data_IF_408654933121
#
_entry.id   IF_408654933121
#
_cell.length_a   1.000
_cell.length_b   1.000
_cell.length_c   1.000
_cell.angle_alpha   90.00
_cell.angle_beta   90.00
_cell.angle_gamma   90.00
#
_symmetry.space_group_name_H-M   'P 1'
#
loop_
_entity.id
_entity.type
_entity.pdbx_description
1 polymer ?
#
# COMPACT_ATOMS: atom_id res chain seq x y z
N UNK A 1 -15.84 19.03 -3.74
CA UNK A 1 -15.17 19.25 -4.55
C UNK A 1 -13.83 19.37 -4.93
N UNK A 2 -13.07 19.84 -3.92
CA UNK A 2 -11.88 19.48 -4.07
C UNK A 2 -10.87 17.82 -3.87
N UNK A 3 -11.77 16.92 -3.19
CA UNK A 3 -10.97 15.33 -3.35
C UNK A 3 -11.23 14.65 -4.67
N UNK A 4 -12.25 15.40 -5.20
CA UNK A 4 -12.88 15.28 -6.87
C UNK A 4 -11.97 15.39 -7.67
N UNK A 5 -11.55 16.70 -7.58
CA UNK A 5 -10.26 17.34 -8.67
C UNK A 5 -9.28 16.78 -8.77
N UNK A 6 -8.33 16.73 -7.22
CA UNK A 6 -7.36 15.88 -6.83
C UNK A 6 -7.07 14.35 -7.53
N UNK A 7 -8.17 13.65 -7.06
CA UNK A 7 -8.90 12.32 -7.70
C UNK A 7 -8.38 12.06 -9.00
N UNK A 8 -9.29 13.28 -10.06
CA UNK A 8 -9.59 13.07 -11.70
C UNK A 8 -8.46 13.41 -11.78
N UNK A 9 -7.14 14.96 -11.69
CA UNK A 9 -6.20 15.08 -12.23
C UNK A 9 -5.23 14.73 -11.64
N UNK A 10 -4.86 14.01 -10.84
CA UNK A 10 -4.04 12.57 -10.60
C UNK A 10 -4.06 11.73 -11.43
N UNK A 11 -5.64 11.11 -11.27
CA UNK A 11 -5.59 10.15 -12.28
C UNK A 11 -5.19 10.79 -13.66
N UNK A 12 -5.45 11.21 -14.54
CA UNK A 12 -5.22 12.02 -15.50
C UNK A 12 -3.46 11.88 -15.37
N UNK A 13 -2.75 12.66 -14.73
CA UNK A 13 -1.55 12.75 -14.64
C UNK A 13 -0.43 11.36 -14.25
N UNK A 14 -1.87 10.96 -13.85
CA UNK A 14 -0.63 9.12 -13.61
C UNK A 14 -0.52 8.50 -14.94
N UNK A 15 -1.11 8.51 -15.60
CA UNK A 15 -0.74 8.18 -17.15
C UNK A 15 -0.61 9.45 -18.18
N UNK A 16 -0.56 10.49 -17.98
CA UNK A 16 -0.73 11.31 -19.84
C UNK A 16 0.23 11.95 -19.54
N UNK A 17 0.79 12.03 -20.69
CA UNK A 17 2.41 13.21 -21.09
C UNK A 17 1.75 14.60 -20.80
N UNK A 18 2.75 15.22 -20.25
CA UNK A 18 3.70 15.10 -19.71
C UNK A 18 4.52 14.15 -19.01
N UNK A 19 3.76 14.67 -17.76
CA UNK A 19 4.23 14.67 -16.12
C UNK A 19 4.08 12.75 -16.56
N UNK A 20 3.21 11.92 -16.33
CA UNK A 20 3.51 10.15 -16.48
C UNK A 20 3.70 9.98 -15.58
N UNK A 21 3.14 10.22 -14.12
CA UNK A 21 4.46 9.04 -12.44
C UNK A 21 4.10 8.05 -12.58
N UNK A 22 3.10 7.18 -13.36
CA UNK A 22 3.27 5.85 -13.33
C UNK A 22 4.66 5.13 -13.93
N UNK A 23 5.52 6.51 -14.83
CA UNK A 23 6.83 5.89 -15.23
C UNK A 23 7.86 6.99 -14.41
N UNK A 24 7.97 7.09 -13.71
CA UNK A 24 8.30 8.20 -12.80
C UNK A 24 8.88 7.87 -11.52
N UNK A 25 8.46 6.43 -10.78
CA UNK A 25 8.76 6.48 -9.39
C UNK A 25 8.19 6.94 -8.36
N UNK A 26 7.35 8.12 -8.60
CA UNK A 26 6.15 8.77 -7.75
C UNK A 26 4.89 8.19 -8.07
N UNK A 27 4.96 7.43 -9.54
CA UNK A 27 3.70 6.63 -9.58
C UNK A 27 2.71 5.61 -7.82
N UNK A 28 3.98 4.95 -7.24
CA UNK A 28 3.23 4.11 -6.19
C UNK A 28 3.19 4.56 -4.77
N UNK A 29 3.40 5.94 -5.06
CA UNK A 29 3.25 7.03 -3.75
C UNK A 29 2.02 7.33 -4.21
N UNK A 30 1.62 7.55 -5.12
CA UNK A 30 0.16 8.53 -5.61
C UNK A 30 -0.49 7.58 -5.70
N UNK A 31 -0.40 6.12 -6.23
CA UNK A 31 -1.33 5.20 -6.14
C UNK A 31 -1.75 4.61 -4.69
N UNK A 32 -0.26 4.88 -3.21
CA UNK A 32 -0.45 4.60 -1.89
C UNK A 32 -1.86 5.70 -1.20
N UNK A 33 -1.63 7.14 -1.88
CA UNK A 33 -2.16 8.20 -1.42
C UNK A 33 -3.65 8.03 -1.49
N UNK A 34 -3.82 7.90 -3.19
CA UNK A 34 -5.31 7.93 -3.82
C UNK A 34 -6.38 6.62 -3.30
N UNK A 35 -5.56 4.90 -3.45
CA UNK A 35 -6.06 4.05 -2.94
C UNK A 35 -5.64 3.70 -0.92
N UNK A 36 -5.08 4.37 -0.35
CA UNK A 36 -4.92 4.14 1.10
C UNK A 36 -5.44 5.51 1.66
N UNK A 37 -4.96 6.40 1.36
CA UNK A 37 -5.74 7.79 2.24
C UNK A 37 -6.84 8.91 1.87
N UNK A 38 -6.58 8.53 0.74
CA UNK A 38 -7.89 9.21 -0.15
C UNK A 38 -9.18 8.83 0.29
N UNK A 39 -9.84 7.35 -0.05
CA UNK A 39 -10.72 7.01 0.39
C UNK A 39 -11.56 6.46 1.96
N UNK A 40 -10.66 6.58 2.23
CA UNK A 40 -10.69 6.95 4.20
C UNK A 40 -11.03 8.42 4.68
N UNK A 41 -10.26 9.54 4.27
CA UNK A 41 -10.77 10.70 4.34
C UNK A 41 -12.02 11.54 3.44
N UNK A 42 -12.08 10.34 2.62
CA UNK A 42 -13.50 11.07 1.69
C UNK A 42 -14.58 10.95 2.84
N UNK A 43 -14.52 9.03 2.89
CA UNK A 43 -15.50 8.43 3.21
C UNK A 43 -16.23 9.67 4.91
N UNK A 44 -15.21 9.56 5.24
CA UNK A 44 -14.99 10.29 7.04
C UNK A 44 -15.53 11.61 6.86
N UNK A 45 -14.79 12.08 6.06
CA UNK A 45 -15.35 14.00 5.48
C UNK A 45 -16.95 13.65 4.69
N UNK A 46 -16.97 13.04 4.08
CA UNK A 46 -18.72 12.77 3.46
C UNK A 46 -19.92 12.57 4.91
N UNK A 47 -19.81 11.77 5.71
CA UNK A 47 -20.48 11.28 6.66
C UNK A 47 -20.38 12.25 7.98
N UNK A 48 -19.07 13.06 8.09
CA UNK A 48 -18.50 14.03 9.39
C UNK A 48 -18.74 15.26 9.20
N UNK A 49 -18.49 15.84 7.94
CA UNK A 49 -18.04 17.39 7.37
C UNK A 49 -16.49 17.40 7.59
N UNK A 50 -15.76 16.70 8.62
CA UNK A 50 -14.18 16.57 9.34
C UNK A 50 -13.38 15.62 8.29
N UNK A 51 -12.38 16.03 9.27
CA UNK A 51 -11.40 14.99 8.62
C UNK A 51 -10.28 14.51 10.29
N UNK A 52 -10.77 14.59 10.85
CA UNK A 52 -9.72 14.00 12.93
C UNK A 52 -8.94 13.48 12.39
N UNK A 53 -7.84 13.61 13.21
CA UNK A 53 -6.42 12.95 13.38
C UNK A 53 -6.01 11.35 13.12
N UNK A 54 -7.39 11.11 13.79
CA UNK A 54 -7.55 9.51 13.54
C UNK A 54 -7.77 8.89 12.24
N UNK A 55 -8.10 9.53 11.44
CA UNK A 55 -8.54 9.35 9.78
C UNK A 55 -7.02 9.24 9.59
N UNK A 56 -6.19 9.96 9.33
CA UNK A 56 -4.95 9.90 9.32
C UNK A 56 -4.12 8.53 9.28
N UNK A 57 -3.82 8.37 11.01
CA UNK A 57 -3.42 7.36 11.62
C UNK A 57 -4.21 5.93 10.99
N UNK A 58 -5.82 5.81 10.58
CA UNK A 58 -5.99 4.74 10.07
C UNK A 58 -5.88 4.37 8.67
N UNK A 59 -5.69 5.76 7.99
CA UNK A 59 -5.61 5.67 6.70
C UNK A 59 -4.00 4.98 6.25
N UNK A 60 -2.74 5.34 7.02
CA UNK A 60 -1.40 5.20 7.26
C UNK A 60 -1.18 3.69 6.79
N UNK A 61 -1.37 2.46 7.35
CA UNK A 61 -1.11 1.36 6.94
C UNK A 61 -2.08 0.60 5.84
N UNK A 62 -3.11 1.29 5.70
CA UNK A 62 -3.48 0.81 4.90
C UNK A 62 -2.54 1.31 3.55
N UNK A 63 -2.12 2.48 3.22
CA UNK A 63 -1.59 3.49 2.75
C UNK A 63 -0.08 2.41 2.03
N UNK A 64 0.72 2.02 3.60
CA UNK A 64 1.99 1.72 3.17
C UNK A 64 1.25 0.20 2.86
N UNK A 65 0.49 -1.00 3.00
CA UNK A 65 0.09 -1.98 2.51
C UNK A 65 -0.22 -1.83 0.94
N UNK A 66 -0.91 -1.06 0.49
CA UNK A 66 -0.78 -0.37 -1.03
C UNK A 66 0.03 -0.42 -1.56
N UNK A 67 1.27 0.49 -1.15
CA UNK A 67 2.15 0.99 -1.86
C UNK A 67 3.23 -0.87 -2.12
N UNK A 68 3.22 -1.74 -1.17
CA UNK A 68 4.01 -3.07 -1.34
C UNK A 68 2.82 -3.40 -1.74
N UNK A 69 1.66 -3.77 -2.39
CA UNK A 69 0.54 -4.71 -3.37
C UNK A 69 1.35 -3.82 -5.13
N UNK A 70 1.47 -2.36 -5.11
CA UNK A 70 1.91 -1.89 -6.43
C UNK A 70 3.67 -1.95 -6.31
N UNK A 71 4.58 -1.73 -5.52
CA UNK A 71 5.93 -2.40 -5.69
C UNK A 71 6.37 -4.10 -5.64
N UNK A 72 5.00 -4.60 -5.09
CA UNK A 72 5.65 -5.96 -5.55
C UNK A 72 5.12 -6.32 -6.72
N UNK A 73 3.65 -5.62 -7.68
CA UNK A 73 3.76 -6.17 -8.69
C UNK A 73 4.41 -5.71 -9.66
N UNK A 74 5.16 -5.08 -9.40
CA UNK A 74 6.26 -4.46 -10.54
C UNK A 74 6.98 -5.30 -11.02
N UNK A 75 7.40 -6.36 -10.03
CA UNK A 75 8.38 -7.77 -10.32
C UNK A 75 8.61 -8.46 -11.53
N UNK A 76 7.61 -8.83 -11.57
CA UNK A 76 6.85 -9.62 -12.58
C UNK A 76 7.47 -8.90 -13.83
N UNK A 77 7.43 -7.69 -14.30
CA UNK A 77 7.41 -7.00 -15.21
C UNK A 77 8.82 -5.96 -15.29
N UNK A 78 9.39 -6.27 -14.26
CA UNK A 78 10.57 -5.53 -14.46
C UNK A 78 11.50 -5.70 -15.80
N UNK A 79 11.73 -6.41 -16.01
CA UNK A 79 12.44 -6.33 -17.55
C UNK A 79 11.90 -6.39 -19.06
N UNK A 80 10.52 -6.20 -18.69
CA UNK A 80 9.58 -5.58 -19.61
C UNK A 80 9.35 -3.86 -20.15
N UNK A 81 9.55 -3.05 -18.38
CA UNK A 81 9.06 -1.89 -17.97
C UNK A 81 10.36 -1.51 -18.14
N UNK A 82 12.01 -2.15 -18.00
CA UNK A 82 13.00 -1.52 -18.27
C UNK A 82 13.00 -1.52 -19.78
N UNK A 83 13.07 -2.09 -20.44
CA UNK A 83 13.19 -2.12 -22.09
C UNK A 83 11.71 -1.32 -22.93
N UNK A 84 10.98 -1.04 -22.09
CA UNK A 84 10.24 0.44 -22.40
C UNK A 84 10.47 1.31 -22.08
N UNK A 85 11.78 1.71 -20.90
CA UNK A 85 11.93 3.03 -20.22
C UNK A 85 11.50 3.73 -19.62
N UNK A 86 10.33 2.79 -19.19
CA UNK A 86 9.74 3.34 -17.90
C UNK A 86 10.42 3.04 -16.60
N UNK A 87 10.72 4.00 -15.75
CA UNK A 87 11.61 4.11 -14.71
C UNK A 87 10.60 4.46 -13.04
N UNK A 88 9.66 3.14 -13.10
CA UNK A 88 9.56 3.11 -11.70
C UNK A 88 10.04 2.62 -10.76
N UNK A 89 9.66 2.62 -9.04
CA UNK A 89 10.47 2.42 -8.39
C UNK A 89 11.51 1.07 -8.48
N UNK A 90 10.79 -0.13 -9.05
CA UNK A 90 11.42 -1.12 -9.10
C UNK A 90 12.63 -1.41 -9.76
N UNK A 91 12.24 -0.65 -10.79
CA UNK A 91 13.56 -0.44 -12.17
C UNK A 91 14.52 0.42 -11.83
N UNK A 92 14.37 1.30 -10.55
CA UNK A 92 15.35 2.38 -10.32
C UNK A 92 16.15 1.77 -9.18
N UNK A 93 15.22 1.46 -8.41
CA UNK A 93 16.30 0.55 -7.34
C UNK A 93 16.67 -0.82 -7.91
N UNK A 94 16.21 -1.65 -8.99
CA UNK A 94 16.53 -2.78 -8.90
C UNK A 94 16.01 -4.01 -7.96
N UNK A 95 15.57 -5.23 -8.30
CA UNK A 95 14.22 -5.90 -7.46
C UNK A 95 15.24 -6.69 -6.35
N UNK A 96 16.56 -6.19 -5.89
CA UNK A 96 16.94 -6.95 -4.61
C UNK A 96 16.81 -5.30 -3.61
N UNK A 97 16.89 -3.92 -3.82
CA UNK A 97 16.71 -3.11 -2.91
C UNK A 97 15.18 -3.24 -3.09
N UNK A 98 14.94 -2.85 -4.30
CA UNK A 98 12.86 -3.07 -4.06
C UNK A 98 12.84 -4.15 -3.28
N UNK A 99 12.75 -5.28 -2.94
CA UNK A 99 13.12 -6.18 -1.67
C UNK A 99 12.84 -5.84 -0.48
N UNK A 100 13.92 -4.78 -0.28
CA UNK A 100 14.25 -4.39 1.00
C UNK A 100 13.07 -2.98 1.37
N UNK A 101 13.51 -2.39 0.46
CA UNK A 101 12.06 -1.09 0.87
C UNK A 101 10.59 -1.75 0.75
N UNK A 102 9.99 -2.82 0.05
CA UNK A 102 9.23 -3.86 0.77
C UNK A 102 8.99 -3.88 1.88
N UNK A 103 9.80 -4.60 2.46
CA UNK A 103 10.44 -5.18 3.86
C UNK A 103 10.15 -3.38 4.86
N UNK A 104 11.17 -2.69 4.65
CA UNK A 104 10.72 -1.58 5.29
C UNK A 104 9.27 -0.77 5.12
N UNK A 105 8.48 -0.99 4.62
CA UNK A 105 6.85 -0.66 3.92
C UNK A 105 6.09 -1.69 4.43
N UNK A 106 6.43 -2.78 4.92
CA UNK A 106 5.73 -3.40 6.04
C UNK A 106 6.29 -3.38 7.25
N UNK A 107 7.29 -3.13 7.65
CA UNK A 107 7.70 -2.58 9.02
C UNK A 107 6.68 -1.72 9.62
N UNK A 108 6.53 -0.19 8.60
CA UNK A 108 5.66 1.06 8.57
C UNK A 108 4.50 0.83 8.43
N UNK A 109 3.83 -0.37 7.82
CA UNK A 109 2.45 -0.71 8.13
C UNK A 109 2.42 -1.04 9.41
N UNK A 110 2.95 -2.30 9.87
CA UNK A 110 2.63 -2.79 11.08
C UNK A 110 2.76 -1.83 12.41
N UNK A 111 3.97 -0.54 12.19
CA UNK A 111 4.12 -0.08 13.20
C UNK A 111 2.75 1.06 12.86
N UNK A 112 2.49 1.87 12.09
CA UNK A 112 1.35 2.84 11.90
C UNK A 112 0.22 2.11 12.62
N UNK A 113 -0.23 0.80 12.38
CA UNK A 113 -1.48 0.06 12.90
C UNK A 113 -1.44 -0.29 14.76
N UNK A 114 -0.64 -0.37 15.26
CA UNK A 114 -0.07 -0.12 16.89
C UNK A 114 -0.13 1.17 17.06
N UNK A 115 0.65 2.16 16.25
CA UNK A 115 0.42 3.46 16.99
C UNK A 115 -1.31 3.72 16.77
N UNK A 116 -1.67 3.26 15.70
CA UNK A 116 -3.49 3.99 15.19
C UNK A 116 -3.97 3.22 16.97
N UNK A 117 -3.92 2.11 17.52
CA UNK A 117 -4.56 1.82 18.34
C UNK A 117 -3.96 2.47 19.67
N UNK A 118 -3.28 3.47 19.71
CA UNK A 118 -2.69 4.04 20.88
C UNK A 118 -3.49 5.85 20.70
N UNK A 119 -4.54 5.48 19.27
CA UNK A 119 -4.90 7.52 19.22
C UNK A 119 -6.10 7.06 18.50
N UNK A 120 -7.00 5.91 19.55
CA UNK A 120 -8.51 6.30 19.37
C UNK A 120 -8.63 5.02 18.40
N UNK A 121 -8.24 4.20 17.87
CA UNK A 121 -8.80 2.95 17.42
C UNK A 121 -8.57 2.14 18.14
N UNK A 122 -10.29 1.57 18.36
CA UNK A 122 -10.74 0.22 20.08
C UNK A 122 -9.27 -0.55 19.51
N UNK A 123 -9.46 -0.95 20.73
CA UNK A 123 -7.92 -2.59 20.61
C UNK A 123 -8.56 -3.44 20.45
N UNK A 124 -10.05 -3.76 19.82
CA UNK A 124 -10.36 -4.67 19.12
C UNK A 124 -9.77 -5.28 17.61
N UNK A 125 -9.35 -4.01 17.39
CA UNK A 125 -8.79 -4.79 16.07
C UNK A 125 -7.81 -5.55 15.85
N UNK A 126 -6.87 -5.53 17.17
CA UNK A 126 -5.73 -6.33 17.31
C UNK A 126 -5.72 -7.54 16.64
N UNK A 127 -6.88 -8.57 17.13
CA UNK A 127 -7.49 -9.58 16.96
C UNK A 127 -7.21 -10.04 15.58
N UNK A 128 -8.81 -9.22 14.72
CA UNK A 128 -8.25 -9.78 13.35
C UNK A 128 -7.31 -9.37 12.70
N UNK A 129 -6.35 -8.33 12.92
CA UNK A 129 -5.04 -8.02 12.22
C UNK A 129 -3.74 -9.13 13.02
N UNK A 130 -3.94 -10.09 13.70
CA UNK A 130 -2.95 -11.21 14.48
C UNK A 130 -2.67 -12.08 12.30
N UNK A 131 -3.66 -12.60 12.01
CA UNK A 131 -3.35 -13.16 11.36
C UNK A 131 -2.55 -12.52 9.84
N UNK A 132 -2.76 -11.24 9.84
CA UNK A 132 -2.32 -10.12 8.71
C UNK A 132 -0.72 -10.06 9.13
N UNK A 133 -0.77 -9.62 10.51
CA UNK A 133 0.59 -9.29 11.31
C UNK A 133 1.86 -10.86 10.83
N UNK A 134 1.46 -11.90 10.94
CA UNK A 134 1.80 -13.02 10.86
C UNK A 134 2.17 -13.44 8.97
N UNK A 135 1.19 -12.76 8.47
CA UNK A 135 1.46 -13.07 6.83
C UNK A 135 2.55 -12.17 6.26
N UNK A 136 2.21 -10.48 6.70
CA UNK A 136 2.79 -9.13 6.57
C UNK A 136 4.21 -9.71 6.70
N UNK A 137 4.62 -10.55 7.74
CA UNK A 137 6.03 -10.93 8.50
C UNK A 137 7.08 -11.85 7.53
N UNK A 138 6.01 -12.61 7.35
CA UNK A 138 6.00 -14.23 5.96
C UNK A 138 6.67 -13.71 4.87
N UNK A 139 5.45 -12.89 4.15
CA UNK A 139 6.01 -12.42 2.97
C UNK A 139 7.00 -11.15 3.01
N UNK A 140 7.47 -10.43 4.15
CA UNK A 140 8.67 -9.70 4.07
C UNK A 140 9.84 -10.84 4.04
N UNK A 141 9.77 -11.65 4.81
CA UNK A 141 10.66 -12.83 4.86
C UNK A 141 11.26 -13.03 3.99
N UNK A 142 9.74 -13.86 2.77
CA UNK A 142 10.14 -14.35 1.79
C UNK A 142 10.76 -13.68 0.51
N UNK A 143 10.32 -12.06 0.53
CA UNK A 143 10.46 -11.69 -0.33
C UNK A 143 11.71 -10.94 -1.09
N UNK A 144 12.87 -10.33 0.54
CA UNK A 144 13.59 -10.39 1.18
C UNK A 144 14.65 -11.59 0.79
N UNK A 145 14.52 -12.69 1.27
CA UNK A 145 14.78 -13.96 0.68
C UNK A 145 14.95 -14.48 -0.91
N UNK A 146 14.46 -13.18 -1.48
CA UNK A 146 15.07 -13.62 -3.12
C UNK A 146 13.68 -14.49 -3.45
N UNK A 147 13.10 -15.38 -2.54
CA UNK A 147 11.76 -16.21 -3.32
C UNK A 147 11.11 -15.77 -4.47
N UNK A 148 11.09 -14.25 -5.03
CA UNK A 148 10.48 -13.68 -6.09
C UNK A 148 11.42 -14.35 -7.96
N UNK A 149 12.46 -14.83 -7.44
CA UNK A 149 13.22 -15.60 -8.46
C UNK A 149 12.52 -15.94 -9.14
N UNK A 150 11.34 -17.08 -8.30
CA UNK A 150 10.76 -18.22 -9.12
C UNK A 150 9.14 -17.66 -9.33
N UNK A 151 9.11 -17.97 -10.57
CA UNK A 151 7.58 -16.86 -11.11
C UNK A 151 6.20 -17.37 -10.70
N UNK A 152 5.99 -18.81 -10.56
CA UNK A 152 4.79 -19.18 -9.43
C UNK A 152 5.10 -19.19 -8.38
N UNK A 153 6.18 -18.87 -7.47
CA UNK A 153 6.36 -18.45 -6.25
C UNK A 153 5.82 -16.79 -6.09
N UNK A 154 6.33 -15.88 -7.13
CA UNK A 154 6.12 -14.58 -7.09
C UNK A 154 4.63 -14.33 -7.52
N UNK A 155 3.88 -14.98 -8.13
CA UNK A 155 2.38 -14.64 -8.50
C UNK A 155 2.22 -15.31 -7.42
N UNK A 156 2.03 -16.35 -6.00
CA UNK A 156 1.62 -16.14 -4.93
C UNK A 156 1.87 -14.94 -3.72
N UNK A 157 3.20 -14.81 -3.73
CA UNK A 157 3.48 -13.60 -3.23
C UNK A 157 2.55 -12.39 -3.44
N UNK A 158 2.26 -12.18 -4.55
CA UNK A 158 1.72 -10.78 -4.92
C UNK A 158 0.25 -10.98 -4.69
N UNK A 159 -0.53 -12.26 -4.95
CA UNK A 159 -1.78 -12.55 -4.65
C UNK A 159 -1.83 -12.56 -3.24
N UNK A 160 -1.10 -13.41 -1.92
CA UNK A 160 -0.92 -13.08 -0.70
C UNK A 160 -0.70 -11.36 -0.29
N UNK A 161 -0.04 -10.81 -0.74
CA UNK A 161 0.37 -9.25 -0.38
C UNK A 161 -1.17 -8.47 -0.34
N UNK A 162 -1.87 -8.76 -1.20
CA UNK A 162 -3.64 -8.28 -1.45
C UNK A 162 -4.46 -8.62 -0.31
N UNK A 163 -4.15 -9.73 -0.18
CA UNK A 163 -4.50 -10.42 1.17
C UNK A 163 -4.46 -9.60 2.59
N UNK A 164 -3.01 -9.19 2.37
CA UNK A 164 -2.65 -8.38 3.50
C UNK A 164 -3.27 -7.05 3.52
N UNK A 165 -3.53 -6.59 2.30
CA UNK A 165 -3.96 -4.99 2.05
C UNK A 165 -5.50 -4.92 2.43
N UNK A 166 -6.31 -6.15 1.72
CA UNK A 166 -7.84 -6.16 2.57
C UNK A 166 -7.96 -6.74 3.56
N UNK A 167 -7.21 -7.68 4.22
CA UNK A 167 -7.33 -8.23 6.14
C UNK A 167 -6.80 -6.34 7.11
N UNK A 168 -5.79 -5.92 6.52
CA UNK A 168 -5.74 -4.84 6.71
C UNK A 168 -6.79 -3.71 7.43
N UNK A 169 -7.61 -3.28 5.98
CA UNK A 169 -8.53 -2.71 6.06
C UNK A 169 -10.29 -3.27 6.49
N UNK A 170 -9.99 -4.86 7.04
CA UNK A 170 -10.87 -5.26 7.38
C UNK A 170 -11.01 -5.37 8.64
N UNK A 171 -9.91 -5.77 9.88
CA UNK A 171 -9.36 -5.45 10.88
C UNK A 171 -9.92 -3.90 10.98
N UNK A 172 -10.23 -2.59 10.80
CA UNK A 172 -10.25 -1.96 11.25
C UNK A 172 -12.03 -1.81 11.09
N UNK A 173 -12.38 -2.08 10.13
CA UNK A 173 -14.03 -2.36 9.64
C UNK A 173 -14.81 -3.06 11.09
N UNK A 174 -13.85 -4.12 10.88
CA UNK A 174 -14.16 -4.79 12.27
C UNK A 174 -14.47 -4.32 13.63
N UNK A 175 -13.90 -3.74 14.20
CA UNK A 175 -13.24 -2.87 15.51
C UNK A 175 -14.03 -1.44 15.47
N UNK A 176 -14.68 -0.78 14.46
CA UNK A 176 -15.50 -0.14 14.24
C UNK A 176 -16.84 -0.44 14.24
N UNK A 177 -17.50 -1.31 13.66
CA UNK A 177 -18.96 -1.99 13.49
C UNK A 177 -19.16 -3.02 14.79
N UNK A 178 -18.27 -2.51 15.93
CA UNK A 178 -19.01 -3.15 17.17
C UNK A 178 -18.82 -1.79 18.37
#
# INVERSE_FOLDING_TARGET
VPFALIGLLGGFFYSARPVRWVSTGIGELWIAFCYGWLPVAVGCYLQTGSIPGTVHLVALPIAFTIFNVILLNEFPDYDADRQAAKANLTVRLGRERAAWLYAAAAVAACAAFLLSLRHGVPGTALWPYLPVLALTVTLAVLVVGGRWRDRPTLERLCGANLLVNLGTTAAYILAFAR
#
